data_IF_562226878958
#
_entry.id   IF_562226878958
#
_cell.length_a   1.000
_cell.length_b   1.000
_cell.length_c   1.000
_cell.angle_alpha   90.00
_cell.angle_beta   90.00
_cell.angle_gamma   90.00
#
_symmetry.space_group_name_H-M   'P 1'
#
loop_
_entity.id
_entity.type
_entity.pdbx_description
1 polymer ?
#
# COMPACT_ATOMS: atom_id res chain seq x y z
N UNK A 1 15.54 2.91 10.35
CA UNK A 1 15.53 2.43 11.63
C UNK A 1 15.19 0.94 12.02
N UNK A 2 15.95 0.99 13.50
CA UNK A 2 15.91 -0.22 14.04
C UNK A 2 15.42 -0.31 15.11
N UNK A 3 14.41 -1.37 15.22
CA UNK A 3 13.51 -1.79 16.76
C UNK A 3 14.09 -2.63 17.11
N UNK A 4 14.37 -3.11 18.41
CA UNK A 4 14.51 -4.24 18.94
C UNK A 4 13.73 -4.97 19.15
N UNK A 5 13.84 -6.60 18.85
CA UNK A 5 12.78 -7.28 18.94
C UNK A 5 13.01 -8.04 20.68
N UNK A 6 11.72 -8.91 20.94
CA UNK A 6 12.31 -9.12 21.77
C UNK A 6 13.17 -10.37 22.18
N UNK A 7 13.88 -10.47 23.25
CA UNK A 7 15.21 -11.47 22.93
C UNK A 7 16.09 -10.77 22.37
N UNK A 8 16.70 -9.39 22.44
CA UNK A 8 17.84 -8.58 22.37
C UNK A 8 18.28 -8.91 20.61
N UNK A 9 16.88 -9.33 19.98
CA UNK A 9 17.21 -9.60 18.75
C UNK A 9 16.73 -7.65 17.77
N UNK A 10 17.64 -7.00 17.14
CA UNK A 10 16.73 -6.24 16.12
C UNK A 10 15.71 -6.30 15.71
N UNK A 11 15.09 -5.39 15.63
CA UNK A 11 13.81 -4.98 14.95
C UNK A 11 13.82 -4.15 13.68
N UNK A 12 14.02 -4.75 12.56
CA UNK A 12 13.78 -3.70 11.71
C UNK A 12 12.58 -3.48 10.82
N UNK A 13 12.69 -2.34 10.09
CA UNK A 13 11.31 -2.19 9.27
C UNK A 13 12.25 -2.47 7.71
N UNK A 14 11.49 -4.14 7.34
CA UNK A 14 11.97 -4.82 6.45
C UNK A 14 11.04 -4.40 5.01
N UNK A 15 9.79 -4.28 4.84
CA UNK A 15 8.88 -4.00 4.41
C UNK A 15 7.86 -3.55 4.36
N UNK A 16 7.84 -2.01 3.54
CA UNK A 16 7.19 -1.32 3.75
C UNK A 16 5.45 -1.48 2.36
N UNK A 17 4.62 -2.08 2.40
CA UNK A 17 3.57 -2.28 1.71
C UNK A 17 2.30 -1.37 1.45
N UNK A 18 2.28 -0.75 -0.26
CA UNK A 18 1.45 0.16 0.15
C UNK A 18 -0.24 0.18 -0.99
N UNK A 19 -1.57 -0.22 -0.53
CA UNK A 19 -1.97 -0.55 -1.66
C UNK A 19 -2.30 0.66 -2.19
N UNK A 20 -2.82 0.92 -4.04
CA UNK A 20 -2.95 1.69 -4.79
C UNK A 20 -4.31 1.65 -5.50
N UNK A 21 -4.67 2.76 -6.57
CA UNK A 21 -5.76 2.45 -7.04
C UNK A 21 -5.35 3.26 -8.60
N UNK A 22 -4.19 3.65 -8.59
CA UNK A 22 -3.63 4.60 -9.46
C UNK A 22 -4.30 5.65 -9.34
N UNK A 23 -5.35 6.60 -8.57
CA UNK A 23 -5.59 7.45 -8.58
C UNK A 23 -5.27 8.04 -8.25
N UNK A 24 -5.16 9.66 -8.66
CA UNK A 24 -4.57 10.62 -7.48
C UNK A 24 -4.60 10.68 -6.27
N UNK A 25 -5.38 10.48 -5.95
CA UNK A 25 -5.48 10.64 -4.57
C UNK A 25 -4.39 9.57 -4.18
N UNK A 26 -4.28 8.49 -4.28
CA UNK A 26 -4.02 7.67 -3.78
C UNK A 26 -2.15 7.40 -4.21
N UNK A 27 -1.83 8.40 -5.09
CA UNK A 27 -0.33 8.39 -5.37
C UNK A 27 -0.12 8.95 -4.44
N UNK A 28 -0.68 10.15 -3.21
CA UNK A 28 0.04 10.53 -1.99
C UNK A 28 0.60 9.41 -1.29
N UNK A 29 -0.73 8.64 -1.00
CA UNK A 29 -0.13 7.03 -0.49
C UNK A 29 1.19 6.45 -0.52
N UNK A 30 1.02 6.35 -2.26
CA UNK A 30 2.12 5.66 -2.82
C UNK A 30 3.51 6.39 -2.19
N UNK A 31 3.92 7.69 -2.69
CA UNK A 31 4.88 9.03 -2.38
C UNK A 31 5.24 8.78 -1.44
N UNK A 32 4.52 8.80 0.32
CA UNK A 32 4.70 8.59 1.58
C UNK A 32 5.15 7.63 1.65
N UNK A 33 4.88 6.27 1.42
CA UNK A 33 5.23 4.70 1.62
C UNK A 33 6.87 4.49 0.32
N UNK A 34 6.66 5.00 -0.32
CA UNK A 34 8.58 5.53 -0.56
C UNK A 34 8.98 5.63 -0.02
N UNK A 35 9.10 7.04 0.58
CA UNK A 35 9.89 7.79 1.13
C UNK A 35 10.62 7.14 2.48
N UNK A 36 8.99 6.50 3.30
CA UNK A 36 9.11 5.87 4.41
C UNK A 36 9.99 4.66 4.28
N UNK A 37 10.42 4.14 2.99
CA UNK A 37 10.65 2.78 2.99
C UNK A 37 12.36 3.17 2.49
N UNK A 38 12.29 4.23 1.71
CA UNK A 38 13.72 5.16 2.01
C UNK A 38 14.54 5.02 2.81
N UNK A 39 13.47 5.90 3.75
CA UNK A 39 14.18 6.05 5.25
C UNK A 39 14.58 5.01 6.34
N UNK A 40 14.15 3.99 6.32
CA UNK A 40 14.24 2.94 6.27
C UNK A 40 14.76 1.70 5.94
N UNK A 41 15.76 2.17 5.18
CA UNK A 41 16.08 1.36 4.06
C UNK A 41 15.85 -0.01 3.88
N UNK A 42 14.13 -0.05 3.68
CA UNK A 42 13.24 -1.28 3.55
C UNK A 42 13.00 -1.45 2.21
N UNK A 43 12.76 -2.26 1.85
CA UNK A 43 12.00 -3.06 0.64
C UNK A 43 10.29 -1.91 0.41
N UNK A 44 10.20 -1.79 -0.93
CA UNK A 44 8.97 -1.14 -1.21
C UNK A 44 7.96 -1.94 -1.93
N UNK A 45 6.50 -2.20 -1.29
CA UNK A 45 5.57 -3.13 -2.48
C UNK A 45 4.70 -2.43 -2.72
N UNK A 46 4.33 -2.07 -3.96
CA UNK A 46 3.16 -1.27 -4.36
C UNK A 46 2.20 -2.80 -5.01
N UNK A 47 0.91 -2.44 -4.31
CA UNK A 47 -0.04 -3.32 -4.50
C UNK A 47 -1.53 -2.68 -5.17
N UNK A 48 -1.98 -3.10 -6.15
CA UNK A 48 -2.85 -2.94 -6.91
C UNK A 48 -3.81 -4.08 -6.76
N UNK A 49 -5.22 -4.07 -6.47
CA UNK A 49 -6.16 -4.95 -6.35
C UNK A 49 -7.03 -4.51 -7.34
N UNK A 50 -7.03 -5.92 -8.22
CA UNK A 50 -8.24 -5.41 -9.32
C UNK A 50 -9.38 -6.33 -9.67
N UNK A 51 -10.35 -5.79 -9.66
CA UNK A 51 -11.79 -6.22 -9.53
C UNK A 51 -12.07 -7.03 -10.81
N UNK A 52 -13.02 -7.84 -10.77
CA UNK A 52 -13.09 -7.91 -12.91
C UNK A 52 -13.98 -7.14 -13.36
N UNK A 53 -13.48 -5.95 -13.20
CA UNK A 53 -14.38 -4.93 -14.34
C UNK A 53 -13.11 -4.53 -14.52
N UNK A 54 -11.97 -4.37 -13.94
CA UNK A 54 -10.65 -3.61 -14.30
C UNK A 54 -9.81 -3.69 -15.58
N UNK A 55 -10.43 -4.71 -16.43
CA UNK A 55 -9.80 -4.69 -17.27
C UNK A 55 -8.27 -5.60 -17.35
N UNK A 56 -7.29 -5.58 -18.14
CA UNK A 56 -6.29 -6.55 -18.19
C UNK A 56 -5.24 -6.45 -17.08
N UNK A 57 -5.30 -7.58 -16.54
CA UNK A 57 -4.32 -7.72 -15.14
C UNK A 57 -2.77 -7.32 -15.87
N UNK A 58 -2.33 -7.93 -16.64
CA UNK A 58 -1.30 -7.68 -17.55
C UNK A 58 -0.86 -7.03 -17.75
N UNK A 59 -1.82 -5.49 -18.55
CA UNK A 59 -1.52 -4.33 -18.60
C UNK A 59 -2.00 -3.67 -17.59
N UNK A 60 -2.45 -3.68 -16.51
CA UNK A 60 -2.11 -3.11 -15.45
C UNK A 60 -0.88 -3.74 -14.52
N UNK A 61 -0.79 -4.10 -14.67
CA UNK A 61 0.80 -5.04 -13.86
C UNK A 61 1.85 -4.29 -14.59
N UNK A 62 2.15 -4.04 -15.91
CA UNK A 62 3.06 -3.42 -16.58
C UNK A 62 2.73 -1.44 -16.44
N UNK A 63 1.99 -1.21 -16.25
CA UNK A 63 1.52 0.23 -15.80
C UNK A 63 2.22 0.70 -14.86
N UNK A 64 1.43 -0.46 -13.68
CA UNK A 64 1.86 -0.51 -12.36
C UNK A 64 3.55 -0.55 -12.21
N UNK A 65 4.07 -1.24 -12.84
CA UNK A 65 5.69 -1.52 -12.63
C UNK A 65 6.21 -0.46 -13.59
N UNK A 66 5.90 0.05 -14.55
CA UNK A 66 6.73 1.49 -14.92
C UNK A 66 6.60 2.50 -14.08
N UNK A 67 5.18 2.84 -13.43
CA UNK A 67 4.83 3.97 -12.56
C UNK A 67 6.24 3.69 -11.19
N UNK A 68 6.35 2.34 -10.66
CA UNK A 68 7.23 2.20 -9.28
C UNK A 68 8.94 2.38 -9.76
N UNK A 69 9.08 2.16 -10.64
CA UNK A 69 10.61 3.00 -11.66
C UNK A 69 10.98 4.00 -11.12
N UNK A 70 9.64 4.72 -11.20
CA UNK A 70 10.12 6.31 -11.34
C UNK A 70 10.54 6.63 -9.97
N UNK A 71 9.91 6.00 -8.58
CA UNK A 71 9.65 6.04 -7.47
C UNK A 71 11.37 6.05 -6.42
N UNK A 72 11.42 6.48 -6.02
CA UNK A 72 12.68 7.08 -5.00
C UNK A 72 12.44 5.60 -4.27
N UNK A 73 14.35 5.55 -3.95
CA UNK A 73 14.37 3.86 -3.71
C UNK A 73 15.01 3.37 -4.73
N UNK A 74 15.99 2.53 -4.19
CA UNK A 74 16.39 1.41 -4.65
C UNK A 74 15.52 -0.24 -4.59
N UNK A 75 15.40 -0.52 -3.48
CA UNK A 75 14.19 -1.95 -3.36
C UNK A 75 12.92 -1.78 -3.24
N UNK A 76 12.54 -1.62 -4.54
CA UNK A 76 10.68 -1.43 -4.68
C UNK A 76 10.74 -2.54 -5.68
N UNK A 77 9.33 -2.85 -5.38
CA UNK A 77 8.89 -3.99 -6.22
C UNK A 77 6.77 -3.82 -6.45
N UNK A 78 6.39 -4.50 -7.72
CA UNK A 78 4.68 -3.77 -7.81
C UNK A 78 4.38 -5.12 -7.97
N UNK A 79 2.86 -5.15 -7.41
CA UNK A 79 2.03 -6.54 -7.78
C UNK A 79 0.81 -6.22 -7.79
N UNK A 80 0.18 -6.98 -8.40
CA UNK A 80 -1.34 -6.30 -9.09
C UNK A 80 -1.79 -8.15 -8.51
N UNK A 81 -2.62 -7.70 -8.07
CA UNK A 81 -3.62 -8.90 -7.93
C UNK A 81 -5.20 -8.53 -7.34
N UNK A 82 -6.22 -9.84 -7.90
CA UNK A 82 -7.34 -10.02 -8.10
C UNK A 82 -8.34 -10.02 -6.84
N UNK A 83 -9.39 -9.46 -6.85
CA UNK A 83 -10.10 -9.79 -5.35
C UNK A 83 -11.36 -8.95 -5.69
N UNK A 84 -12.34 -9.27 -4.79
CA UNK A 84 -13.89 -8.49 -4.86
C UNK A 84 -13.84 -7.23 -3.89
N UNK A 85 -12.86 -7.79 -2.90
CA UNK A 85 -13.00 -7.11 -1.87
C UNK A 85 -11.45 -7.21 -1.53
N UNK A 86 -11.43 -5.23 -1.68
CA UNK A 86 -9.78 -4.97 -1.48
C UNK A 86 -9.74 -4.38 0.08
N UNK A 87 -9.84 -4.51 0.66
CA UNK A 87 -9.87 -4.60 2.37
C UNK A 87 -9.07 -6.23 2.55
N UNK A 88 -9.71 -6.81 2.27
CA UNK A 88 -9.29 -8.45 2.69
C UNK A 88 -8.30 -9.17 2.11
N UNK A 89 -8.06 -7.94 0.50
CA UNK A 89 -6.88 -8.63 -0.47
C UNK A 89 -5.74 -8.05 -0.15
N UNK A 90 -5.56 -7.13 0.12
CA UNK A 90 -4.89 -5.96 1.13
C UNK A 90 -4.43 -6.70 2.60
N UNK A 91 -4.95 -6.99 3.24
CA UNK A 91 -4.81 -7.76 4.46
C UNK A 91 -4.24 -9.04 4.12
N UNK A 92 -4.64 -9.81 3.46
CA UNK A 92 -3.87 -11.21 2.98
C UNK A 92 -2.73 -10.95 2.66
N UNK A 93 -2.54 -9.71 1.22
CA UNK A 93 -1.41 -10.00 1.10
C UNK A 93 -0.15 -9.22 1.66
N UNK A 94 -0.26 -8.23 2.51
CA UNK A 94 -0.05 -8.12 4.19
C UNK A 94 0.88 -9.25 4.74
N UNK A 95 -0.26 -10.21 5.20
CA UNK A 95 -0.12 -11.66 5.73
C UNK A 95 1.02 -12.34 4.61
N UNK A 96 0.64 -12.37 3.15
CA UNK A 96 1.64 -13.27 3.28
C UNK A 96 3.07 -12.83 2.76
N UNK A 97 2.89 -11.44 2.72
CA UNK A 97 4.40 -10.74 2.73
C UNK A 97 5.34 -10.78 3.24
N UNK A 98 4.58 -10.48 4.85
CA UNK A 98 4.66 -10.26 5.90
C UNK A 98 5.41 -8.60 5.79
N UNK A 99 4.59 -8.30 5.70
CA UNK A 99 4.81 -6.58 5.40
C UNK A 99 4.58 -5.94 7.31
N UNK A 100 6.33 -4.96 7.48
CA UNK A 100 6.32 -4.43 8.66
C UNK A 100 5.07 -3.55 9.30
N UNK A 101 5.14 -2.36 7.59
CA UNK A 101 4.42 -1.73 7.62
C UNK A 101 2.83 -1.67 6.19
N UNK A 102 1.90 -1.22 7.05
CA UNK A 102 0.78 -1.34 5.17
C UNK A 102 0.40 0.09 5.33
N UNK A 103 0.57 1.08 4.38
CA UNK A 103 0.22 2.25 4.23
C UNK A 103 -0.70 2.18 3.18
N UNK A 104 -2.04 3.20 3.82
CA UNK A 104 -3.29 2.91 2.88
C UNK A 104 -3.66 4.86 2.81
N UNK A 105 -4.33 5.22 1.85
CA UNK A 105 -5.09 6.18 2.10
C UNK A 105 -5.82 6.28 2.66
N UNK A 106 -6.18 7.54 2.88
CA UNK A 106 -7.50 8.40 3.94
C UNK A 106 -8.55 7.82 3.12
N UNK A 107 -8.79 8.08 1.85
CA UNK A 107 -9.99 8.86 1.12
C UNK A 107 -10.36 7.75 -0.24
N UNK A 108 -11.55 7.53 -0.53
CA UNK A 108 -11.64 6.50 -1.47
C UNK A 108 -11.05 6.56 -2.57
N UNK A 109 -10.34 5.22 -2.88
CA UNK A 109 -9.29 4.82 -4.12
C UNK A 109 -10.08 5.15 -5.45
N UNK A 110 -11.14 5.04 -5.51
CA UNK A 110 -11.76 5.62 -6.30
C UNK A 110 -13.08 6.47 -6.61
N UNK A 111 -12.97 7.53 -6.80
CA UNK A 111 -14.29 8.84 -6.41
C UNK A 111 -15.52 7.78 -6.70
N UNK A 112 -15.73 7.86 -7.70
CA UNK A 112 -17.01 6.85 -7.37
C UNK A 112 -17.56 5.60 -6.97
N UNK A 113 -16.43 5.16 -6.39
CA UNK A 113 -17.04 4.17 -5.39
C UNK A 113 -16.37 4.57 -3.86
N UNK A 114 -16.56 5.65 -3.61
CA UNK A 114 -16.12 5.93 -2.18
C UNK A 114 -17.08 5.16 -1.33
N UNK A 115 -18.19 5.21 -1.37
CA UNK A 115 -18.79 4.71 -0.07
C UNK A 115 -18.47 3.01 0.07
N UNK A 116 -18.09 2.16 -0.53
CA UNK A 116 -17.59 1.06 -0.48
C UNK A 116 -16.42 1.01 0.05
N UNK A 117 -15.20 1.59 -0.78
CA UNK A 117 -13.95 1.65 -0.23
C UNK A 117 -13.54 2.63 0.87
N UNK A 118 -14.57 3.42 0.97
CA UNK A 118 -14.43 4.65 2.37
C UNK A 118 -13.88 3.20 3.51
N UNK A 119 -14.21 1.97 3.51
CA UNK A 119 -14.17 1.33 4.80
C UNK A 119 -12.66 0.62 4.74
N UNK A 120 -11.98 0.23 3.36
CA UNK A 120 -10.82 0.06 3.45
C UNK A 120 -9.86 0.76 4.48
N UNK A 121 -9.25 1.80 4.38
CA UNK A 121 -8.85 1.97 5.51
C UNK A 121 -8.60 1.67 6.76
N UNK A 122 -10.38 1.49 7.07
CA UNK A 122 -10.97 1.29 8.42
C UNK A 122 -10.78 -0.37 8.86
N UNK A 123 -11.02 -0.79 7.84
CA UNK A 123 -11.28 -2.33 8.01
C UNK A 123 -9.54 -2.70 8.05
N UNK A 124 -8.84 -2.26 7.56
CA UNK A 124 -6.99 -2.47 7.48
C UNK A 124 -6.63 -2.47 8.72
N UNK A 125 -7.24 -0.88 9.48
CA UNK A 125 -6.53 -0.77 10.68
C UNK A 125 -6.87 -1.68 11.77
N UNK A 126 -8.22 -2.04 11.35
CA UNK A 126 -8.25 -3.49 12.67
C UNK A 126 -7.93 -4.33 12.36
N UNK A 127 -7.82 -5.09 11.23
CA UNK A 127 -7.45 -6.28 10.68
C UNK A 127 -5.83 -6.80 10.32
N UNK A 128 -5.13 -6.07 9.77
CA UNK A 128 -3.93 -5.90 9.91
C UNK A 128 -3.12 -6.15 10.50
N UNK A 129 -2.18 -7.48 10.36
CA UNK A 129 -1.37 -8.58 10.64
C UNK A 129 -0.26 -7.41 11.43
N UNK A 130 -0.04 -6.45 10.80
CA UNK A 130 1.36 -5.21 10.94
C UNK A 130 0.79 -4.03 11.21
N UNK A 131 1.63 -2.49 11.78
CA UNK A 131 1.57 -1.68 11.86
C UNK A 131 1.32 -0.93 10.07
N UNK A 132 -0.07 -0.05 10.92
CA UNK A 132 -1.00 0.58 9.74
C UNK A 132 -0.39 2.13 9.47
N UNK A 133 -0.40 2.35 8.78
CA UNK A 133 -0.13 4.37 8.20
C UNK A 133 -1.76 4.51 7.70
N UNK A 134 -2.02 5.56 7.88
CA UNK A 134 -3.53 6.14 6.81
C UNK A 134 -3.09 7.41 6.45
N UNK A 135 -2.66 7.48 5.35
CA UNK A 135 -2.21 8.64 4.43
C UNK A 135 -3.24 9.89 4.35
N UNK A 136 -3.20 11.13 4.74
CA UNK A 136 -4.73 12.40 4.77
C UNK A 136 -4.37 12.04 2.63
N UNK A 137 -5.12 11.66 2.45
CA UNK A 137 -5.03 11.84 0.92
C UNK A 137 -5.98 13.00 0.09
N UNK A 138 -6.80 13.53 0.89
CA UNK A 138 -7.25 14.47 0.77
C UNK A 138 -7.05 15.78 1.53
N UNK A 139 -6.69 16.50 0.55
CA UNK A 139 -5.80 17.96 1.33
C UNK A 139 -6.80 18.90 1.58
N UNK A 140 -7.48 19.50 2.86
CA UNK A 140 -7.84 20.56 3.06
C UNK A 140 -7.54 22.14 2.61
N UNK A 141 -8.05 22.59 1.96
CA UNK A 141 -7.23 24.45 1.35
C UNK A 141 -7.60 25.08 2.78
N UNK A 142 -6.53 25.43 2.96
CA UNK A 142 -6.47 26.29 3.94
C UNK A 142 -7.24 27.55 4.32
#
# INVERSE_FOLDING_TARGET
MRLRRKGGEEEAVRLVLVATDRSETAERAVRFAAEMAERYEAELLVLRVLSGEDGSRADAARELADHVEGLAGERKRSAVISGDDPAEAIIAAARRERADVLVVGSVGMSGRREFLLRNVPNRVSHNAPCTVVIVQTHREDA
#
